data_IF_076222380532
#
_entry.id   IF_076222380532
#
_cell.length_a   1.000
_cell.length_b   1.000
_cell.length_c   1.000
_cell.angle_alpha   90.00
_cell.angle_beta   90.00
_cell.angle_gamma   90.00
#
_symmetry.space_group_name_H-M   'P 1'
#
loop_
_entity.id
_entity.type
_entity.pdbx_description
1 polymer ?
#
# COMPACT_ATOMS: atom_id res chain seq x y z
N UNK A 1 6.69 4.09 22.11
CA UNK A 1 7.32 2.85 21.12
C UNK A 1 6.66 3.39 19.53
N UNK A 2 7.96 2.95 18.85
CA UNK A 2 8.04 3.13 17.24
C UNK A 2 7.22 2.03 16.92
N UNK A 3 6.64 2.11 15.91
CA UNK A 3 5.36 0.71 15.21
C UNK A 3 5.65 1.04 13.93
N UNK A 4 5.97 -0.26 13.59
CA UNK A 4 6.09 -0.39 11.56
C UNK A 4 5.13 -0.33 11.27
N UNK A 5 4.48 -0.33 9.81
CA UNK A 5 3.51 -0.12 9.35
C UNK A 5 3.60 -1.08 8.04
N UNK A 6 2.28 -2.28 7.85
CA UNK A 6 2.18 -3.00 6.84
C UNK A 6 1.24 -2.67 6.33
N UNK A 7 1.18 -2.67 4.97
CA UNK A 7 0.10 -2.50 4.06
C UNK A 7 -0.11 -4.04 3.43
N UNK A 8 -1.61 -4.02 3.30
CA UNK A 8 -1.95 -5.30 2.49
C UNK A 8 -3.03 -4.52 2.01
N UNK A 9 -3.76 -5.77 0.94
CA UNK A 9 -4.93 -5.55 -0.15
C UNK A 9 -5.97 -5.28 0.60
N UNK A 10 -6.44 -6.18 1.11
CA UNK A 10 -7.88 -6.91 2.19
C UNK A 10 -8.38 -6.59 3.32
N UNK A 11 -9.22 -5.95 4.24
CA UNK A 11 -9.06 -6.17 5.54
C UNK A 11 -9.17 -7.25 6.30
N UNK A 12 -9.62 -8.28 5.76
CA UNK A 12 -9.82 -9.51 6.42
C UNK A 12 -7.98 -9.85 6.52
N UNK A 13 -7.16 -10.04 5.74
CA UNK A 13 -5.96 -10.02 5.32
C UNK A 13 -4.81 -9.10 6.68
N UNK A 14 -5.55 -7.74 6.26
CA UNK A 14 -5.07 -7.21 8.01
C UNK A 14 -5.14 -7.05 9.36
N UNK A 15 -6.18 -7.90 9.37
CA UNK A 15 -6.69 -8.18 10.55
C UNK A 15 -5.92 -9.36 11.24
N UNK A 16 -5.97 -10.53 10.07
CA UNK A 16 -5.24 -12.09 9.89
C UNK A 16 -3.81 -11.69 10.91
N UNK A 17 -2.99 -10.96 10.08
CA UNK A 17 -1.60 -10.62 9.92
C UNK A 17 -1.38 -9.73 11.17
N UNK A 18 -2.53 -8.52 11.65
CA UNK A 18 -2.00 -8.11 12.58
C UNK A 18 -1.76 -8.90 14.36
N UNK A 19 -2.88 -9.85 13.88
CA UNK A 19 -2.59 -10.83 15.27
C UNK A 19 -1.26 -11.88 15.21
N UNK A 20 -0.75 -12.30 13.92
CA UNK A 20 0.31 -12.23 14.01
C UNK A 20 1.80 -12.00 14.44
N UNK A 21 1.72 -10.56 13.78
CA UNK A 21 2.89 -9.79 14.13
C UNK A 21 2.71 -8.58 15.32
N UNK A 22 1.83 -8.79 15.88
CA UNK A 22 1.47 -8.35 17.25
C UNK A 22 1.98 -6.96 17.46
N UNK A 23 2.08 -6.19 18.70
CA UNK A 23 2.14 -5.06 19.02
C UNK A 23 3.09 -4.09 18.50
N UNK A 24 4.22 -4.90 17.94
CA UNK A 24 5.34 -3.80 17.12
C UNK A 24 4.77 -3.06 15.48
N UNK A 25 3.73 -3.64 15.27
CA UNK A 25 2.83 -3.53 13.87
C UNK A 25 1.93 -3.02 13.66
N UNK A 26 1.66 -2.05 13.02
CA UNK A 26 0.09 -1.44 12.60
C UNK A 26 0.41 -1.86 11.47
N UNK A 27 -1.20 -2.96 11.16
CA UNK A 27 -1.37 -3.63 9.56
C UNK A 27 -2.63 -2.73 9.23
N UNK A 28 -3.10 -2.05 8.24
CA UNK A 28 -3.93 -1.50 7.03
C UNK A 28 -3.95 -1.89 6.06
N UNK A 29 -4.85 -1.94 5.68
CA UNK A 29 -5.39 -2.27 4.33
C UNK A 29 -5.92 -1.28 3.31
N UNK A 30 -5.40 -1.31 1.55
CA UNK A 30 -5.70 -0.32 1.15
C UNK A 30 -7.01 -0.36 0.20
N UNK A 31 -8.02 -1.37 0.75
CA UNK A 31 -9.13 -1.87 0.04
C UNK A 31 -9.05 -1.94 -1.13
N UNK A 32 -8.12 -2.98 -1.72
CA UNK A 32 -7.53 -2.97 -3.42
C UNK A 32 -6.97 -1.77 -4.04
N UNK A 33 -6.81 -1.60 -5.37
CA UNK A 33 -6.65 0.13 -6.19
C UNK A 33 -6.97 1.06 -5.14
N UNK A 34 -5.95 2.03 -5.17
CA UNK A 34 -6.32 3.20 -4.41
C UNK A 34 -6.52 4.32 -5.79
N UNK A 35 -6.06 4.06 -6.61
CA UNK A 35 -6.45 4.91 -7.90
C UNK A 35 -6.56 4.45 -9.09
N UNK A 36 -7.22 4.90 -10.38
CA UNK A 36 -8.02 4.11 -11.53
C UNK A 36 -7.45 5.22 -12.54
N UNK A 37 -7.72 4.86 -13.98
CA UNK A 37 -7.59 5.86 -15.02
C UNK A 37 -9.12 6.56 -14.94
N UNK A 38 -8.79 8.18 -15.32
CA UNK A 38 -10.64 8.66 -15.11
C UNK A 38 -11.10 7.98 -16.55
N UNK A 39 -12.48 8.12 -16.03
CA UNK A 39 -13.34 7.46 -17.06
C UNK A 39 -13.78 8.86 -18.06
N UNK A 40 -12.84 9.20 -18.65
CA UNK A 40 -13.14 10.36 -19.80
C UNK A 40 -11.59 10.33 -21.05
N UNK A 41 -12.13 10.22 -22.20
CA UNK A 41 -10.84 10.43 -23.50
C UNK A 41 -9.82 11.35 -22.71
N UNK A 42 -8.37 10.82 -22.88
CA UNK A 42 -7.01 11.82 -22.87
C UNK A 42 -6.68 10.88 -21.56
N UNK A 43 -7.44 10.26 -20.57
CA UNK A 43 -6.37 9.31 -19.36
C UNK A 43 -4.79 8.52 -19.94
N UNK A 44 -4.70 8.31 -21.17
CA UNK A 44 -3.92 7.61 -21.68
C UNK A 44 -3.39 8.07 -22.92
N UNK A 45 -2.20 8.95 -22.79
CA UNK A 45 -1.49 10.04 -24.19
C UNK A 45 -0.20 9.27 -24.98
N UNK A 46 -0.85 8.80 -26.05
CA UNK A 46 -0.21 7.96 -26.59
C UNK A 46 1.07 8.41 -27.16
N UNK A 47 1.09 10.02 -27.68
CA UNK A 47 1.74 10.51 -28.04
C UNK A 47 2.90 11.08 -26.76
N UNK A 48 2.69 10.38 -25.80
CA UNK A 48 3.62 10.91 -24.41
C UNK A 48 4.23 9.53 -24.12
N UNK A 49 4.72 8.86 -24.73
CA UNK A 49 4.83 7.31 -24.09
C UNK A 49 3.74 6.42 -23.46
N UNK A 50 2.99 7.09 -24.05
CA UNK A 50 1.44 6.00 -23.11
C UNK A 50 1.51 6.43 -21.41
N UNK A 51 2.07 8.14 -21.51
CA UNK A 51 1.89 8.99 -20.26
C UNK A 51 0.32 8.73 -19.72
N UNK A 52 0.09 8.72 -18.33
CA UNK A 52 -1.10 7.86 -17.65
C UNK A 52 -1.44 8.81 -16.74
N UNK A 53 -2.91 9.81 -16.86
CA UNK A 53 -3.55 10.39 -15.59
C UNK A 53 -4.09 8.96 -14.55
N UNK A 54 -3.97 9.51 -13.40
CA UNK A 54 -4.32 8.83 -11.97
C UNK A 54 -5.29 9.58 -11.48
N UNK A 55 -6.44 9.09 -11.09
CA UNK A 55 -7.61 9.36 -10.02
C UNK A 55 -7.53 8.53 -9.04
N UNK A 56 -7.78 9.44 -7.52
CA UNK A 56 -7.80 8.91 -6.42
C UNK A 56 -9.62 9.43 -6.63
N UNK A 57 -10.34 8.15 -5.63
CA UNK A 57 -11.74 7.78 -5.91
C UNK A 57 -11.61 8.99 -4.20
N UNK A 58 -13.24 9.41 -4.25
CA UNK A 58 -13.27 9.97 -2.54
C UNK A 58 -12.84 8.95 -1.42
N UNK A 59 -13.13 8.02 -1.04
CA UNK A 59 -12.65 6.66 -0.35
C UNK A 59 -11.31 6.55 -0.12
N UNK A 60 -11.00 6.46 -1.60
CA UNK A 60 -9.60 5.93 -1.73
C UNK A 60 -8.24 7.39 -0.92
N UNK A 61 -9.10 8.31 -1.05
CA UNK A 61 -8.55 9.87 -0.81
C UNK A 61 -8.32 9.95 0.85
N UNK A 62 -9.19 9.52 1.48
CA UNK A 62 -9.62 9.38 3.08
C UNK A 62 -8.10 8.36 3.58
N UNK A 63 -8.42 7.05 2.69
CA UNK A 63 -7.35 5.82 3.04
C UNK A 63 -6.53 6.11 3.01
N UNK A 64 -6.12 6.93 2.13
CA UNK A 64 -4.54 7.15 1.62
C UNK A 64 -4.02 8.33 2.65
N UNK A 65 -4.80 8.85 3.12
CA UNK A 65 -4.64 10.30 4.26
C UNK A 65 -4.31 9.20 5.78
N UNK A 66 -5.08 8.44 5.75
CA UNK A 66 -5.10 7.79 7.10
C UNK A 66 -3.78 7.34 6.94
N UNK A 67 -3.59 6.31 6.14
CA UNK A 67 -2.10 5.79 5.38
C UNK A 67 -0.85 6.25 5.71
N UNK A 68 -1.25 7.66 5.00
CA UNK A 68 0.17 8.37 5.43
C UNK A 68 0.14 9.39 6.64
N UNK A 69 -0.86 9.61 7.26
CA UNK A 69 -0.67 9.94 8.82
C UNK A 69 -0.14 8.57 9.54
N UNK A 70 -0.16 7.03 9.56
CA UNK A 70 0.24 6.30 10.31
C UNK A 70 2.07 6.30 9.94
N UNK A 71 2.11 6.31 8.43
CA UNK A 71 3.68 5.97 7.81
C UNK A 71 4.55 7.12 8.66
N UNK A 72 3.65 8.48 8.87
CA UNK A 72 5.01 9.35 9.18
C UNK A 72 5.21 9.33 10.91
N UNK A 73 4.41 8.82 11.59
CA UNK A 73 4.88 8.49 12.80
C UNK A 73 5.89 6.59 12.78
N UNK A 74 5.84 6.43 11.85
CA UNK A 74 6.41 4.74 11.73
C UNK A 74 7.98 4.47 11.68
N UNK A 75 8.28 3.88 12.14
CA UNK A 75 10.16 3.24 11.73
C UNK A 75 10.12 3.02 10.02
N UNK A 76 9.16 2.16 9.80
CA UNK A 76 9.17 1.92 7.85
C UNK A 76 7.86 1.38 7.64
N UNK A 77 7.64 1.54 6.56
CA UNK A 77 6.96 0.88 5.66
C UNK A 77 6.86 -0.44 5.23
N UNK A 78 6.24 -1.36 5.35
CA UNK A 78 6.44 -2.39 4.78
C UNK A 78 4.94 -2.58 3.69
N UNK A 79 5.31 -2.94 2.55
CA UNK A 79 4.42 -3.56 1.12
C UNK A 79 4.00 -4.95 1.14
N UNK A 80 2.79 -5.22 1.63
CA UNK A 80 2.61 -6.72 1.50
C UNK A 80 1.71 -7.20 0.39
N UNK A 81 1.05 -6.78 0.18
CA UNK A 81 0.00 -7.05 -1.26
C UNK A 81 0.31 -7.94 -1.82
N UNK A 82 -0.70 -9.13 -2.55
CA UNK A 82 -0.55 -10.75 -3.11
C UNK A 82 1.17 -10.44 -3.81
N UNK A 83 1.51 -11.46 -4.32
CA UNK A 83 2.53 -11.65 -5.42
C UNK A 83 2.51 -12.25 -6.59
N UNK A 84 1.30 -11.37 -6.87
CA UNK A 84 0.80 -11.29 -8.61
C UNK A 84 0.99 -9.69 -8.95
N UNK A 85 0.59 -9.42 -10.37
CA UNK A 85 1.29 -8.38 -10.68
C UNK A 85 -0.30 -7.27 -10.65
N UNK A 86 -1.29 -7.59 -9.74
CA UNK A 86 -2.28 -6.39 -9.16
C UNK A 86 -1.99 -6.21 -7.77
N UNK A 87 -1.49 -7.20 -7.25
CA UNK A 87 -0.72 -6.59 -6.25
C UNK A 87 0.84 -5.57 -5.83
N UNK A 88 1.55 -6.21 -6.94
CA UNK A 88 2.34 -5.31 -7.56
C UNK A 88 2.14 -3.47 -7.90
N UNK A 89 0.72 -3.62 -8.59
CA UNK A 89 0.85 -2.43 -9.11
C UNK A 89 -0.21 -1.54 -8.15
N UNK A 90 -0.88 -2.43 -7.10
CA UNK A 90 -1.50 -1.40 -5.79
C UNK A 90 -0.33 -1.16 -5.08
N UNK A 91 0.55 -2.02 -5.02
CA UNK A 91 1.77 -1.72 -3.90
C UNK A 91 2.82 -0.68 -4.38
N UNK A 92 2.94 -0.26 -5.73
CA UNK A 92 3.71 0.44 -6.66
C UNK A 92 2.79 2.16 -6.77
N UNK A 93 1.21 1.97 -6.60
CA UNK A 93 0.23 3.35 -6.89
C UNK A 93 0.36 3.88 -4.69
N UNK A 94 0.42 2.81 -4.22
CA UNK A 94 0.40 3.20 -2.56
C UNK A 94 1.61 3.93 -2.42
N UNK A 95 2.91 3.71 -2.83
CA UNK A 95 4.40 3.87 -2.78
C UNK A 95 4.28 5.39 -3.42
N UNK A 96 4.21 5.49 -4.62
CA UNK A 96 3.27 6.76 -5.11
C UNK A 96 3.14 7.62 -4.35
N UNK A 97 1.89 7.57 -3.77
CA UNK A 97 1.07 8.77 -3.65
C UNK A 97 1.01 9.01 -2.20
N UNK A 98 1.97 7.76 -1.42
CA UNK A 98 3.04 7.71 -0.10
C UNK A 98 4.49 9.23 -0.19
N UNK A 99 4.92 8.62 -1.82
CA UNK A 99 5.96 9.88 -1.95
C UNK A 99 5.56 11.44 -2.34
N UNK A 100 4.54 11.61 -2.91
CA UNK A 100 3.79 12.65 -3.17
C UNK A 100 3.61 13.56 -1.78
N UNK A 101 2.90 12.46 -1.25
CA UNK A 101 2.31 13.09 0.14
C UNK A 101 3.92 13.19 1.28
N UNK A 102 4.81 13.27 0.97
CA UNK A 102 5.92 13.06 1.81
C UNK A 102 6.10 12.28 2.89
N UNK A 103 5.20 11.60 2.93
CA UNK A 103 5.05 10.44 4.16
C UNK A 103 6.08 9.72 4.49
N UNK A 104 6.63 9.15 3.35
CA UNK A 104 7.72 8.55 3.68
C UNK A 104 9.30 9.05 3.65
N UNK A 105 9.30 10.16 3.53
CA UNK A 105 10.74 10.81 3.37
C UNK A 105 12.19 10.32 4.10
N UNK A 106 13.11 9.67 3.87
CA UNK A 106 14.00 8.92 4.84
C UNK A 106 13.85 7.85 5.81
N UNK A 107 12.24 7.12 4.91
CA UNK A 107 11.66 6.28 5.65
C UNK A 107 12.41 4.64 5.16
N UNK A 108 12.84 3.22 5.70
CA UNK A 108 12.97 2.36 4.78
C UNK A 108 11.64 1.72 4.38
N UNK A 109 11.63 1.40 3.13
CA UNK A 109 10.68 0.76 2.51
C UNK A 109 10.98 -0.52 1.96
N UNK A 110 10.29 -1.48 2.53
CA UNK A 110 10.37 -2.98 2.28
C UNK A 110 9.08 -3.70 1.23
N UNK A 111 9.31 -4.39 0.26
CA UNK A 111 8.21 -5.33 -0.10
C UNK A 111 8.63 -6.69 0.06
N UNK A 112 7.67 -7.43 0.76
CA UNK A 112 7.65 -8.72 1.57
C UNK A 112 6.47 -9.50 0.89
N UNK A 113 6.87 -10.81 0.38
CA UNK A 113 5.61 -11.84 -0.25
C UNK A 113 5.68 -12.80 0.27
N UNK A 114 4.30 -13.27 0.42
CA UNK A 114 4.44 -14.51 0.96
C UNK A 114 3.01 -15.20 0.00
N UNK A 115 3.04 -16.72 -0.27
CA UNK A 115 2.48 -17.60 -0.86
C UNK A 115 1.36 -17.78 0.04
N UNK A 116 1.09 -18.11 1.27
CA UNK A 116 0.12 -18.33 1.96
C UNK A 116 0.03 -17.35 3.52
N UNK A 117 -1.20 -17.22 4.01
CA UNK A 117 -1.90 -16.30 5.32
C UNK A 117 -1.32 -17.28 6.28
N UNK A 118 -0.22 -17.75 6.59
CA UNK A 118 -0.35 -18.48 8.06
C UNK A 118 0.29 -17.99 8.80
N UNK A 119 0.91 -18.28 10.28
CA UNK A 119 1.72 -17.43 11.27
C UNK A 119 3.05 -18.01 10.54
N UNK A 120 3.28 -18.76 10.24
CA UNK A 120 4.96 -19.15 10.30
C UNK A 120 5.16 -18.24 8.58
N UNK A 121 4.44 -18.61 7.50
CA UNK A 121 5.24 -17.27 6.21
C UNK A 121 5.04 -16.42 6.37
N UNK A 122 3.93 -15.55 7.15
CA UNK A 122 4.16 -14.63 7.32
C UNK A 122 5.20 -13.71 8.27
N UNK A 123 5.49 -14.56 9.79
CA UNK A 123 7.09 -14.31 10.12
C UNK A 123 8.61 -14.95 9.65
N UNK A 124 8.33 -15.55 9.01
CA UNK A 124 9.72 -15.89 7.92
C UNK A 124 9.47 -15.25 6.50
N UNK A 125 8.68 -14.28 6.28
CA UNK A 125 9.13 -13.16 4.86
C UNK A 125 9.68 -12.05 5.18
#
# INVERSE_FOLDING_TARGET
MSTNVVIVESPAKAKTINKYLGKDYTVLASYGHVRDLPAKDGSVLPSEDFSMSWELDSKSKTRMSDIAKAVKGADKLILATDPDREGEAISWHVLQILNDKKAIKGKPVERVVFNAITKKAVLDA
#
